data_IF_267267577803
#
_entry.id   IF_267267577803
#
_cell.length_a   1.000
_cell.length_b   1.000
_cell.length_c   1.000
_cell.angle_alpha   90.00
_cell.angle_beta   90.00
_cell.angle_gamma   90.00
#
_symmetry.space_group_name_H-M   'P 1'
#
loop_
_entity.id
_entity.type
_entity.pdbx_description
1 polymer ?
#
# COMPACT_ATOMS: atom_id res chain seq x y z
N UNK A 1 -15.69 6.96 -14.43
CA UNK A 1 -15.82 5.54 -14.92
C UNK A 1 -15.90 4.65 -13.75
N UNK A 2 -16.95 4.22 -13.21
CA UNK A 2 -17.23 3.41 -11.99
C UNK A 2 -15.76 2.19 -11.96
N UNK A 3 -15.69 1.62 -10.96
CA UNK A 3 -14.54 1.02 -10.98
C UNK A 3 -14.58 -0.16 -10.19
N UNK A 4 -16.07 -0.43 -10.38
CA UNK A 4 -16.92 -1.47 -9.19
C UNK A 4 -18.02 -2.20 -9.85
N UNK A 5 -17.68 -2.48 -11.48
CA UNK A 5 -18.33 -3.20 -12.34
C UNK A 5 -18.39 -4.43 -12.45
N UNK A 6 -19.36 -5.38 -13.04
CA UNK A 6 -19.26 -6.73 -12.67
C UNK A 6 -17.97 -7.26 -13.92
N UNK A 7 -17.56 -6.44 -15.26
CA UNK A 7 -16.50 -6.73 -16.21
C UNK A 7 -15.23 -6.37 -15.39
N UNK A 8 -15.24 -5.58 -14.54
CA UNK A 8 -13.74 -4.87 -13.86
C UNK A 8 -13.28 -6.24 -12.65
N UNK A 9 -14.95 -6.89 -12.32
CA UNK A 9 -14.52 -8.00 -11.20
C UNK A 9 -13.88 -9.03 -11.99
N UNK A 10 -14.85 -9.17 -13.27
CA UNK A 10 -14.09 -10.09 -14.17
C UNK A 10 -12.40 -10.34 -14.50
N UNK A 11 -12.06 -9.41 -15.08
CA UNK A 11 -10.62 -9.12 -15.01
C UNK A 11 -9.60 -8.79 -13.99
N UNK A 12 -10.43 -8.51 -12.66
CA UNK A 12 -9.60 -9.06 -11.55
C UNK A 12 -9.22 -10.02 -11.75
N UNK A 13 -10.29 -10.70 -11.25
CA UNK A 13 -10.16 -12.12 -11.09
C UNK A 13 -9.43 -13.12 -11.09
N UNK A 14 -9.81 -12.77 -13.35
CA UNK A 14 -9.07 -13.71 -13.98
C UNK A 14 -7.76 -13.50 -14.03
N UNK A 15 -7.04 -12.32 -14.15
CA UNK A 15 -5.60 -11.76 -14.39
C UNK A 15 -4.55 -11.39 -13.04
N UNK A 16 -5.37 -12.02 -11.48
CA UNK A 16 -4.63 -11.78 -10.34
C UNK A 16 -3.27 -12.03 -10.15
N UNK A 17 -2.01 -11.30 -9.86
CA UNK A 17 -1.19 -11.47 -10.28
C UNK A 17 -0.88 -12.04 -8.49
N UNK A 18 -1.26 -11.13 -8.07
CA UNK A 18 -0.79 -11.56 -6.18
C UNK A 18 -1.89 -9.92 -5.54
N UNK A 19 -2.48 -10.92 -4.84
CA UNK A 19 -3.94 -10.44 -3.82
C UNK A 19 -3.60 -10.63 -2.40
N UNK A 20 -3.00 -9.78 -1.80
CA UNK A 20 -2.75 -10.08 0.14
C UNK A 20 -3.95 -9.46 0.46
N UNK A 21 -4.01 -9.63 2.10
CA UNK A 21 -4.04 -8.71 3.26
C UNK A 21 -3.56 -7.15 3.48
N UNK A 22 -3.44 -6.28 4.03
CA UNK A 22 -3.20 -5.24 3.91
C UNK A 22 -3.46 -4.11 5.33
N UNK A 23 -2.70 -3.00 5.86
CA UNK A 23 -3.75 -2.50 6.51
C UNK A 23 -3.30 -2.82 7.98
N UNK A 24 -3.81 -2.45 8.97
CA UNK A 24 -3.25 -2.25 10.24
C UNK A 24 -3.31 -3.94 11.04
N UNK A 25 -3.51 -4.76 10.43
CA UNK A 25 -3.28 -6.40 10.57
C UNK A 25 -2.15 -6.67 10.20
N UNK A 26 -1.99 -6.50 9.09
CA UNK A 26 -0.47 -6.49 8.82
C UNK A 26 0.63 -6.40 8.91
N UNK A 27 0.37 -5.17 9.38
CA UNK A 27 1.23 -4.44 10.11
C UNK A 27 1.10 -4.82 11.73
N UNK A 28 0.54 -5.59 12.46
CA UNK A 28 0.86 -5.75 13.43
C UNK A 28 -0.09 -5.05 14.74
N UNK A 29 -0.42 -3.79 14.19
CA UNK A 29 -0.84 -2.64 14.80
C UNK A 29 -2.53 -2.79 15.14
N UNK A 30 -3.16 -4.14 14.84
CA UNK A 30 -5.15 -3.73 14.85
C UNK A 30 -5.13 -3.69 16.43
N UNK A 31 -6.19 -2.97 16.41
CA UNK A 31 -6.80 -3.31 17.83
C UNK A 31 -7.87 -4.20 17.85
N UNK A 32 -8.02 -5.35 18.91
CA UNK A 32 -8.91 -6.25 18.88
C UNK A 32 -10.09 -6.15 18.92
N UNK A 33 -11.50 -6.70 17.99
CA UNK A 33 -12.85 -6.73 17.70
C UNK A 33 -12.75 -5.51 16.89
N UNK A 34 -12.18 -4.98 16.25
CA UNK A 34 -12.03 -3.29 15.51
C UNK A 34 -11.48 -3.72 13.93
N UNK A 35 -11.51 -4.89 13.65
CA UNK A 35 -10.61 -5.35 12.21
C UNK A 35 -11.74 -5.00 10.98
N UNK A 36 -11.86 -4.24 10.28
CA UNK A 36 -11.56 -4.31 8.57
C UNK A 36 -10.50 -4.76 8.23
N UNK A 37 -11.03 -5.88 7.07
CA UNK A 37 -10.24 -6.65 6.00
C UNK A 37 -9.91 -5.32 4.80
N UNK A 38 -8.84 -5.15 4.89
CA UNK A 38 -8.40 -4.72 3.83
C UNK A 38 -7.63 -5.52 2.83
N UNK A 39 -7.29 -5.35 1.54
CA UNK A 39 -7.02 -6.69 0.39
C UNK A 39 -6.61 -5.11 -1.04
N UNK A 40 -5.33 -5.48 -0.75
CA UNK A 40 -4.85 -4.94 -2.44
C UNK A 40 -3.77 -6.09 -3.18
N UNK A 41 -4.89 -6.19 -4.32
CA UNK A 41 -3.85 -6.55 -5.58
C UNK A 41 -3.04 -6.16 -6.97
N UNK A 42 -3.36 -6.80 -7.79
CA UNK A 42 -2.54 -6.44 -9.24
C UNK A 42 -3.31 -7.70 -10.02
N UNK A 43 -3.83 -7.02 -10.81
CA UNK A 43 -3.72 -8.20 -12.34
C UNK A 43 -3.16 -7.87 -13.67
N UNK A 44 -3.37 -8.65 -14.68
CA UNK A 44 -3.30 -8.66 -15.93
C UNK A 44 -4.08 -8.27 -16.54
N UNK A 45 -4.16 -6.97 -17.27
CA UNK A 45 -5.41 -6.77 -18.20
C UNK A 45 -5.05 -7.61 -19.53
N UNK A 46 -6.88 -7.57 -20.18
CA UNK A 46 -7.07 -8.58 -21.17
C UNK A 46 -6.47 -7.54 -22.37
N UNK A 47 -5.70 -7.70 -23.17
CA UNK A 47 -5.46 -7.08 -24.60
C UNK A 47 -6.33 -6.18 -25.00
N UNK A 48 -7.66 -5.94 -24.99
CA UNK A 48 -8.48 -4.69 -25.55
C UNK A 48 -8.63 -3.82 -24.59
N UNK A 49 -7.76 -3.90 -23.14
CA UNK A 49 -7.87 -3.10 -22.40
C UNK A 49 -6.76 -2.43 -22.10
N UNK A 50 -5.38 -2.98 -22.85
CA UNK A 50 -4.16 -2.00 -23.06
C UNK A 50 -4.12 -1.90 -24.05
N UNK A 51 -4.21 -2.64 -25.42
CA UNK A 51 -4.16 -2.11 -27.17
C UNK A 51 -5.03 -1.63 -27.38
N UNK A 52 -6.31 -2.19 -27.06
CA UNK A 52 -7.87 -1.90 -27.58
C UNK A 52 -8.11 -0.43 -27.03
N UNK A 53 -9.00 -0.11 -27.43
CA UNK A 53 -10.09 0.98 -27.07
C UNK A 53 -10.41 1.05 -25.50
N UNK A 54 -10.68 0.15 -24.80
CA UNK A 54 -11.75 -0.30 -23.18
C UNK A 54 -10.03 0.38 -22.33
N UNK A 55 -10.28 0.80 -20.84
CA UNK A 55 -9.59 1.24 -19.88
C UNK A 55 -10.04 -0.01 -18.80
N UNK A 56 -8.74 0.39 -18.18
CA UNK A 56 -8.70 -0.29 -16.92
C UNK A 56 -7.95 -0.23 -15.91
N UNK A 57 -8.03 0.75 -14.92
CA UNK A 57 -6.86 1.32 -14.01
C UNK A 57 -6.98 0.01 -12.67
N UNK A 58 -8.30 0.23 -12.38
CA UNK A 58 -8.22 -0.89 -10.98
C UNK A 58 -9.57 -0.91 -11.18
N UNK A 59 -9.64 -2.31 -9.99
CA UNK A 59 -11.07 -2.75 -9.81
C UNK A 59 -11.07 -2.62 -8.24
N UNK A 60 -12.19 -1.91 -7.83
CA UNK A 60 -13.02 -1.44 -5.84
C UNK A 60 -14.09 -2.53 -5.87
N UNK A 61 -13.65 -3.16 -4.38
CA UNK A 61 -14.98 -3.26 -3.87
C UNK A 61 -14.86 -3.05 -2.69
N UNK A 62 -16.10 -2.85 -1.83
CA UNK A 62 -16.58 -2.19 -0.69
C UNK A 62 -17.65 -2.86 -0.35
N UNK A 63 -17.64 -3.69 1.15
CA UNK A 63 -18.99 -4.21 1.52
C UNK A 63 -19.82 -2.76 2.06
N UNK A 64 -19.39 -1.99 2.38
CA UNK A 64 -19.88 -0.59 2.73
C UNK A 64 -20.07 0.35 1.44
N UNK A 65 -20.86 0.90 1.29
CA UNK A 65 -21.38 2.09 0.10
C UNK A 65 -20.26 2.97 0.09
N UNK A 66 -19.89 3.36 -1.07
CA UNK A 66 -18.90 4.52 -1.60
C UNK A 66 -18.90 5.49 -0.25
N UNK A 67 -18.38 6.10 0.23
CA UNK A 67 -18.35 7.47 1.21
C UNK A 67 -18.40 6.92 2.58
N UNK A 68 -18.94 6.07 2.73
CA UNK A 68 -19.34 5.26 4.51
C UNK A 68 -18.20 4.36 4.67
N UNK A 69 -18.18 4.99 6.13
CA UNK A 69 -17.10 4.48 6.76
C UNK A 69 -17.16 2.44 7.35
N UNK A 70 -16.10 1.85 6.88
CA UNK A 70 -16.05 0.37 7.09
C UNK A 70 -16.15 -0.01 8.68
N UNK A 71 -16.12 -1.03 9.03
CA UNK A 71 -16.56 -1.62 10.31
C UNK A 71 -16.05 -3.26 10.75
N UNK A 72 -16.08 -3.31 11.74
CA UNK A 72 -15.65 -4.82 11.93
C UNK A 72 -16.34 -5.45 11.27
N UNK A 73 -15.35 -6.74 10.64
CA UNK A 73 -16.33 -8.08 9.35
C UNK A 73 -16.72 -7.07 7.92
N UNK A 74 -16.32 -5.54 7.51
CA UNK A 74 -16.11 -5.45 6.40
C UNK A 74 -14.80 -5.10 5.61
N UNK A 75 -15.39 -5.98 4.36
CA UNK A 75 -13.90 -5.76 2.96
C UNK A 75 -14.07 -4.93 2.53
N UNK A 76 -12.32 -4.33 2.34
CA UNK A 76 -12.46 -3.29 0.79
C UNK A 76 -10.66 -4.08 0.55
N UNK A 77 -11.66 -3.99 -0.83
CA UNK A 77 -10.84 -4.54 -2.13
C UNK A 77 -10.64 -3.91 -2.65
N UNK A 78 -8.65 -3.41 -2.78
CA UNK A 78 -8.91 -2.85 -4.37
C UNK A 78 -7.47 -3.56 -5.09
N UNK A 79 -7.81 -3.75 -6.47
CA UNK A 79 -7.13 -4.45 -7.30
C UNK A 79 -6.68 -3.88 -8.85
N UNK A 80 -5.63 -3.37 -8.94
CA UNK A 80 -4.86 -2.52 -9.48
C UNK A 80 -4.70 -2.84 -11.10
N UNK A 81 -4.96 -2.78 -12.11
CA UNK A 81 -3.86 -2.91 -13.51
C UNK A 81 -2.23 -2.97 -12.64
N UNK A 82 -2.01 -4.07 -13.64
CA UNK A 82 -0.21 -4.11 -13.55
C UNK A 82 0.32 -3.13 -13.85
N UNK A 83 0.05 -2.62 -15.22
CA UNK A 83 0.77 -1.29 -15.49
C UNK A 83 0.63 -0.48 -14.17
N UNK A 84 -0.84 -0.11 -13.86
CA UNK A 84 -0.97 1.30 -13.13
C UNK A 84 -0.14 0.74 -11.41
N UNK A 85 -0.17 -0.43 -11.12
CA UNK A 85 0.46 -1.03 -9.74
C UNK A 85 1.88 -0.96 -10.23
N UNK A 86 2.27 -0.78 -11.12
CA UNK A 86 4.20 -1.10 -11.89
C UNK A 86 4.46 0.70 -11.42
N UNK A 87 3.94 1.56 -12.38
CA UNK A 87 3.99 2.91 -11.89
C UNK A 87 4.02 3.43 -10.72
N UNK A 88 3.06 3.27 -10.15
CA UNK A 88 3.04 3.18 -8.66
C UNK A 88 4.43 3.17 -7.94
N UNK A 89 4.72 1.91 -8.40
CA UNK A 89 5.78 1.38 -7.27
C UNK A 89 6.96 1.80 -7.70
N UNK A 90 7.09 1.68 -9.01
CA UNK A 90 8.36 2.66 -9.20
C UNK A 90 8.33 4.29 -8.75
N UNK A 91 7.07 4.78 -8.62
CA UNK A 91 7.46 6.19 -8.21
C UNK A 91 7.39 6.24 -6.58
N UNK A 92 7.52 4.58 -5.69
CA UNK A 92 7.79 5.14 -4.48
C UNK A 92 6.94 4.99 -3.92
N UNK A 93 5.44 4.96 -4.36
CA UNK A 93 4.46 5.00 -3.27
C UNK A 93 3.87 4.21 -2.07
N UNK A 94 4.01 4.50 -0.88
CA UNK A 94 4.15 3.12 0.35
C UNK A 94 3.19 2.58 0.54
N UNK A 95 2.08 2.86 0.03
CA UNK A 95 0.93 1.56 0.25
C UNK A 95 1.31 0.50 -1.16
N UNK A 96 1.24 0.68 -2.19
CA UNK A 96 1.65 -0.30 -3.02
C UNK A 96 2.57 -0.95 -3.14
N UNK A 97 3.63 -0.72 -2.31
CA UNK A 97 5.01 -1.47 -1.96
C UNK A 97 4.46 -2.13 -0.92
N UNK A 98 3.45 -2.11 -0.05
CA UNK A 98 3.44 -3.34 1.11
C UNK A 98 3.44 -4.84 0.49
N UNK A 99 2.63 -4.75 -0.45
CA UNK A 99 2.44 -6.56 -1.10
C UNK A 99 3.36 -7.47 -1.38
N UNK A 100 4.73 -6.20 -1.36
CA UNK A 100 6.12 -7.18 -1.98
C UNK A 100 6.77 -7.90 -0.97
N UNK A 101 6.40 -6.95 0.44
CA UNK A 101 7.19 -7.41 1.81
C UNK A 101 5.97 -8.10 2.57
N UNK A 102 4.59 -8.35 2.38
CA UNK A 102 3.89 -9.30 3.50
C UNK A 102 4.42 -10.82 3.65
N UNK A 103 4.48 -11.19 5.20
CA UNK A 103 4.16 -12.68 5.16
C UNK A 103 3.21 -13.50 4.39
N UNK A 104 3.55 -14.34 4.15
CA UNK A 104 2.87 -15.85 2.99
C UNK A 104 1.42 -15.82 3.74
N UNK A 105 1.31 -15.65 4.56
CA UNK A 105 -0.09 -16.12 5.81
C UNK A 105 -0.92 -14.75 5.79
N UNK A 106 -0.58 -13.55 5.01
CA UNK A 106 -1.07 -12.54 4.51
C UNK A 106 -1.61 -12.55 2.87
N UNK A 107 -1.40 -13.50 2.00
CA UNK A 107 -1.08 -13.77 0.67
C UNK A 107 -2.96 -14.35 0.50
N UNK A 108 -3.72 -13.49 0.13
CA UNK A 108 -4.88 -14.44 -0.57
C UNK A 108 -4.89 -15.20 -1.83
N UNK A 109 -4.16 -14.54 -2.62
CA UNK A 109 -3.75 -15.25 -4.18
C UNK A 109 -2.85 -14.87 -4.68
N UNK A 110 -1.53 -15.73 -4.82
CA UNK A 110 -0.26 -15.51 -5.66
C UNK A 110 -0.47 -16.63 -6.86
N UNK A 111 0.15 -16.48 -8.15
CA UNK A 111 0.91 -17.05 -9.12
C UNK A 111 1.95 -17.09 -9.24
N UNK A 112 3.31 -17.42 -9.80
CA UNK A 112 4.04 -17.68 -10.66
C UNK A 112 4.90 -16.38 -10.58
N UNK A 113 4.38 -15.61 -11.88
CA UNK A 113 4.12 -14.08 -11.72
C UNK A 113 4.20 -13.14 -10.49
N UNK A 114 3.78 -13.30 -9.50
CA UNK A 114 3.13 -12.39 -8.43
C UNK A 114 5.01 -13.29 -7.17
N UNK A 115 5.16 -14.16 -7.60
CA UNK A 115 6.47 -14.82 -6.63
C UNK A 115 7.26 -14.36 -7.04
N UNK A 116 7.82 -14.39 -8.68
CA UNK A 116 8.73 -13.64 -9.73
C UNK A 116 8.93 -12.28 -8.91
N UNK A 117 7.81 -11.52 -8.89
CA UNK A 117 7.83 -10.38 -8.80
C UNK A 117 7.77 -10.00 -6.69
N UNK A 118 7.27 -10.90 -6.71
CA UNK A 118 8.01 -10.51 -4.91
C UNK A 118 9.66 -10.70 -5.02
N UNK A 119 10.47 -11.37 -5.04
CA UNK A 119 11.91 -12.30 -5.44
C UNK A 119 12.18 -10.93 -6.37
N UNK A 120 12.06 -9.99 -6.79
CA UNK A 120 12.73 -8.52 -7.18
C UNK A 120 12.16 -7.66 -6.76
N UNK A 121 11.57 -7.57 -5.40
CA UNK A 121 11.39 -6.35 -4.60
C UNK A 121 12.17 -5.14 -4.52
N UNK A 122 13.36 -5.85 -4.37
CA UNK A 122 14.98 -4.69 -4.56
C UNK A 122 14.80 -4.09 -5.50
N UNK A 123 14.09 -4.21 -6.59
CA UNK A 123 13.88 -3.42 -7.90
C UNK A 123 13.03 -1.99 -7.94
N UNK A 124 11.91 -2.69 -6.79
CA UNK A 124 10.89 -1.49 -6.87
C UNK A 124 11.58 -0.46 -5.46
N UNK A 125 12.54 -0.62 -4.88
CA UNK A 125 13.23 0.27 -4.00
C UNK A 125 14.07 1.18 -4.06
N UNK A 126 14.10 2.51 -3.83
CA UNK A 126 15.16 3.80 -4.44
C UNK A 126 14.69 4.94 -3.20
N UNK A 127 16.09 5.57 -3.33
CA UNK A 127 15.32 6.86 -2.77
C UNK A 127 14.00 7.70 -2.90
N UNK A 128 14.17 7.61 -4.13
CA UNK A 128 12.08 8.51 -4.76
C UNK A 128 11.45 7.84 -3.86
N UNK A 129 11.24 5.94 -3.10
CA UNK A 129 10.71 5.57 -2.60
C UNK A 129 10.77 6.46 -0.84
N UNK A 130 11.73 6.72 -0.68
CA UNK A 130 12.44 7.70 0.79
C UNK A 130 11.58 9.11 0.42
N UNK A 131 11.93 9.64 -0.36
CA UNK A 131 11.13 10.74 -1.01
C UNK A 131 9.51 10.68 -0.91
N UNK A 132 8.84 10.07 -1.02
CA UNK A 132 7.58 9.50 -1.06
C UNK A 132 7.80 9.43 -0.23
N UNK A 133 7.68 9.04 0.78
CA UNK A 133 7.59 8.48 2.50
C UNK A 133 7.92 9.82 3.04
N UNK A 134 8.56 10.42 3.01
CA UNK A 134 8.72 11.93 3.29
C UNK A 134 7.30 12.91 3.12
N UNK A 135 7.61 13.10 1.57
CA UNK A 135 6.06 13.73 1.31
C UNK A 135 4.99 13.47 2.36
N UNK A 136 4.33 12.31 1.95
CA UNK A 136 3.26 11.69 2.79
C UNK A 136 3.16 12.07 4.69
N UNK A 137 4.47 11.44 5.10
CA UNK A 137 4.87 12.23 6.44
C UNK A 137 4.48 13.46 6.76
N UNK A 138 4.80 13.91 5.70
CA UNK A 138 4.71 15.91 6.12
C UNK A 138 3.56 16.03 5.76
N UNK A 139 3.06 15.98 4.71
CA UNK A 139 1.21 16.00 4.51
C UNK A 139 0.20 15.65 5.78
N UNK A 140 0.62 14.54 6.36
CA UNK A 140 -0.24 13.52 7.51
C UNK A 140 -0.18 15.10 8.64
N UNK A 141 1.33 15.14 8.91
CA UNK A 141 1.93 16.11 10.19
C UNK A 141 0.92 17.58 9.89
N UNK A 142 0.68 17.42 8.36
CA UNK A 142 0.37 19.08 8.71
C UNK A 142 -1.47 18.96 8.82
N UNK A 143 -1.69 17.94 8.39
CA UNK A 143 -3.20 17.53 8.76
C UNK A 143 -3.44 17.60 9.56
N UNK A 144 -2.66 16.69 10.54
CA UNK A 144 -2.98 16.88 11.95
C UNK A 144 -3.15 18.25 13.34
N UNK A 145 -1.91 18.77 12.66
CA UNK A 145 -1.80 20.43 13.26
C UNK A 145 -2.82 21.44 12.48
N UNK A 146 -3.78 20.76 11.76
CA UNK A 146 -4.88 21.73 11.07
C UNK A 146 -4.44 22.68 9.92
N UNK A 147 -2.75 22.23 9.61
CA UNK A 147 -2.47 23.31 8.75
C UNK A 147 -2.89 23.31 7.36
N UNK A 148 -3.58 22.32 6.74
CA UNK A 148 -3.90 21.60 5.57
C UNK A 148 -5.21 20.61 5.62
N UNK A 149 -5.84 20.60 4.76
CA UNK A 149 -7.33 19.85 4.68
C UNK A 149 -8.67 20.43 5.51
N UNK A 150 -8.44 21.59 6.16
CA UNK A 150 -9.59 22.21 7.23
C UNK A 150 -9.61 20.85 8.61
N UNK A 151 -10.42 21.82 9.69
CA UNK A 151 -10.45 20.79 10.75
C UNK A 151 -11.20 19.59 10.77
N UNK A 152 -11.57 19.13 9.43
CA UNK A 152 -12.84 17.94 9.29
C UNK A 152 -12.02 16.40 9.85
N UNK A 153 -12.84 16.00 10.84
CA UNK A 153 -11.71 14.73 11.10
C UNK A 153 -13.15 13.25 10.48
N UNK A 154 -12.48 12.51 9.72
CA UNK A 154 -13.20 11.26 9.89
C UNK A 154 -13.82 10.55 11.11
N UNK A 155 -13.13 10.76 11.81
CA UNK A 155 -13.46 10.34 13.35
C UNK A 155 -13.19 11.05 14.60
N UNK A 156 -14.44 12.36 14.58
CA UNK A 156 -14.83 12.88 15.40
C UNK A 156 -14.74 12.44 17.11
N UNK A 157 -15.28 11.06 17.20
CA UNK A 157 -15.32 10.22 18.23
C UNK A 157 -13.94 10.23 19.38
N UNK A 158 -12.97 9.58 18.11
CA UNK A 158 -11.48 9.70 18.57
C UNK A 158 -11.34 10.76 19.11
N UNK A 159 -11.12 12.55 18.52
CA UNK A 159 -10.82 13.27 19.03
C UNK A 159 -11.55 13.99 20.45
N UNK A 160 -13.06 13.34 20.36
CA UNK A 160 -13.50 13.50 21.44
C UNK A 160 -13.13 12.94 22.65
N UNK A 161 -12.70 11.70 22.26
CA UNK A 161 -12.10 10.70 23.20
C UNK A 161 -10.41 10.75 23.65
N UNK A 162 -10.10 11.22 22.73
CA UNK A 162 -8.00 11.18 22.91
C UNK A 162 -7.45 12.92 22.62
N UNK A 163 -8.78 13.70 22.23
CA UNK A 163 -8.39 14.92 21.95
C UNK A 163 -7.72 15.06 20.54
N UNK A 164 -7.47 13.58 19.80
CA UNK A 164 -6.71 13.69 18.40
C UNK A 164 -7.61 12.81 17.43
N UNK A 165 -7.04 12.47 16.39
CA UNK A 165 -7.38 11.14 15.96
C UNK A 165 -6.00 10.21 16.11
N UNK A 166 -6.16 9.25 16.70
CA UNK A 166 -5.20 8.55 16.95
C UNK A 166 -4.79 7.62 16.09
N UNK A 167 -5.81 7.32 14.91
CA UNK A 167 -6.11 6.16 14.48
C UNK A 167 -4.87 6.92 12.85
N UNK A 168 -5.74 8.45 12.48
CA UNK A 168 -4.61 9.04 12.09
C UNK A 168 -3.03 9.34 12.66
N UNK A 169 -2.85 9.86 13.40
CA UNK A 169 -1.41 9.53 14.31
C UNK A 169 -0.58 8.51 14.25
N UNK A 170 -0.90 7.30 14.42
CA UNK A 170 -0.64 5.96 14.25
C UNK A 170 0.11 5.73 12.66
N UNK A 171 -0.76 6.32 11.62
CA UNK A 171 -0.32 6.00 10.16
C UNK A 171 0.71 7.25 10.33
N UNK A 172 0.68 8.51 10.52
CA UNK A 172 2.20 9.54 10.56
C UNK A 172 2.97 8.49 11.21
N UNK A 173 3.42 7.90 12.10
CA UNK A 173 4.49 7.87 12.80
C UNK A 173 4.98 6.54 12.26
N UNK A 174 3.82 5.76 11.93
CA UNK A 174 4.06 4.45 10.76
C UNK A 174 5.24 4.79 9.79
N UNK A 175 4.54 5.90 8.81
CA UNK A 175 5.36 6.25 7.78
C UNK A 175 6.81 6.59 7.93
N UNK A 176 7.25 7.19 8.95
CA UNK A 176 8.31 7.28 9.04
C UNK A 176 9.46 6.38 9.63
N UNK A 177 8.69 5.41 10.29
CA UNK A 177 9.57 4.41 10.71
C UNK A 177 9.58 3.45 9.53
N UNK A 178 8.73 2.89 8.91
CA UNK A 178 9.02 2.19 7.40
C UNK A 178 9.21 2.82 6.28
N UNK A 179 9.43 4.18 5.95
CA UNK A 179 10.45 4.90 5.53
C UNK A 179 12.18 5.01 5.75
N UNK A 180 12.23 5.15 7.17
CA UNK A 180 13.70 4.95 7.32
C UNK A 180 13.53 3.36 7.42
N UNK A 181 13.17 2.36 7.45
CA UNK A 181 13.35 1.07 7.36
C UNK A 181 13.81 0.45 6.00
N UNK A 182 12.71 1.07 5.04
CA UNK A 182 13.34 0.66 3.76
C UNK A 182 14.74 1.11 3.25
N UNK A 183 14.82 2.37 3.57
CA UNK A 183 16.01 2.99 3.38
C UNK A 183 17.48 2.88 4.07
N UNK A 184 17.59 2.13 4.85
CA UNK A 184 18.47 1.21 5.87
C UNK A 184 18.14 -0.14 5.51
N UNK A 185 17.57 -0.47 4.69
CA UNK A 185 17.82 -1.99 4.57
C UNK A 185 17.15 -2.57 3.28
N UNK A 186 16.78 -1.79 2.51
CA UNK A 186 15.86 -2.34 1.33
C UNK A 186 14.57 -2.82 1.26
N UNK A 187 13.91 -3.14 2.42
CA UNK A 187 12.89 -3.83 2.90
C UNK A 187 11.84 -3.13 3.82
N UNK A 188 10.92 -4.00 4.16
CA UNK A 188 10.53 -3.73 4.88
C UNK A 188 9.89 -4.72 6.28
N UNK A 189 9.27 -4.66 7.05
CA UNK A 189 9.27 -6.17 8.04
C UNK A 189 7.98 -5.93 8.66
N UNK A 190 7.04 -7.04 7.78
CA UNK A 190 5.49 -6.96 8.63
C UNK A 190 5.52 -8.72 8.76
N UNK A 191 4.80 -8.40 10.30
CA UNK A 191 4.46 -7.25 11.10
C UNK A 191 5.36 -6.36 11.98
N UNK A 192 5.32 -5.03 11.86
CA UNK A 192 5.80 -4.04 12.37
C UNK A 192 6.96 -5.03 13.89
N UNK A 193 8.61 -4.05 13.53
CA UNK A 193 9.23 -4.90 14.87
C UNK A 193 9.20 -3.90 15.64
N UNK A 194 9.58 -4.57 17.38
CA UNK A 194 9.53 -4.11 18.46
C UNK A 194 10.57 -2.96 18.05
N UNK A 195 10.58 -1.67 19.29
CA UNK A 195 9.53 -1.95 20.01
C UNK A 195 8.10 -1.09 19.34
N UNK A 196 8.61 -0.55 17.53
CA UNK A 196 7.60 0.07 17.74
C UNK A 196 5.99 -0.37 17.63
N UNK A 197 5.74 -1.94 16.76
CA UNK A 197 4.75 -2.36 16.96
C UNK A 197 3.52 -2.04 18.08
N UNK A 198 4.56 -2.07 19.46
CA UNK A 198 3.80 -2.02 20.47
C UNK A 198 3.27 -0.29 20.87
N UNK A 199 4.37 0.21 20.89
CA UNK A 199 3.58 1.52 20.76
C UNK A 199 3.13 2.46 19.80
N UNK A 200 3.54 1.81 18.77
CA UNK A 200 1.84 2.13 18.00
C UNK A 200 0.52 1.64 18.08
N UNK A 201 0.42 0.33 18.57
CA UNK A 201 -0.67 -0.14 19.51
C UNK A 201 -1.18 0.79 20.82
N UNK A 202 -0.28 1.09 21.63
CA UNK A 202 -0.38 1.74 22.48
C UNK A 202 -0.93 3.60 22.04
N UNK A 203 0.09 3.99 21.29
CA UNK A 203 -1.14 5.28 20.55
C UNK A 203 -2.35 5.04 20.11
N UNK A 204 -2.85 3.82 19.04
CA UNK A 204 -4.07 3.92 18.93
C UNK A 204 -5.35 3.75 19.71
N UNK A 205 -4.51 3.33 21.53
CA UNK A 205 -5.30 3.32 22.73
C UNK A 205 -5.54 4.70 23.72
N UNK A 206 -4.81 5.53 22.45
CA UNK A 206 -4.49 7.21 23.49
C UNK A 206 -3.67 6.95 24.83
N UNK A 207 -2.50 6.29 24.55
CA UNK A 207 -1.86 6.00 25.66
C UNK A 207 -0.47 6.97 25.25
N UNK A 208 -0.52 7.61 24.19
CA UNK A 208 0.56 8.76 23.61
C UNK A 208 -0.41 9.93 23.40
N UNK A 209 0.65 10.83 24.13
CA UNK A 209 -0.07 12.30 23.47
C UNK A 209 0.59 12.86 22.02
N UNK A 210 -0.35 13.85 21.78
CA UNK A 210 0.22 13.97 20.30
C UNK A 210 0.80 14.83 20.13
N UNK A 211 1.71 15.10 21.88
CA UNK A 211 3.45 15.92 21.24
C UNK A 211 3.97 14.99 20.79
N UNK A 212 3.98 13.60 21.69
CA UNK A 212 4.89 12.47 21.87
C UNK A 212 5.25 11.97 20.03
N UNK A 213 3.63 12.01 19.88
CA UNK A 213 3.35 11.62 18.21
C UNK A 213 4.26 12.67 17.35
N UNK A 214 4.13 13.71 17.15
CA UNK A 214 4.76 15.09 16.63
C UNK A 214 6.17 15.09 16.75
N UNK A 215 7.31 14.82 18.27
CA UNK A 215 8.49 14.57 18.54
C UNK A 215 8.86 13.72 17.65
N UNK A 216 8.50 11.99 17.62
CA UNK A 216 8.64 10.90 16.89
C UNK A 216 8.30 11.04 15.63
N UNK A 217 7.47 12.19 14.79
CA UNK A 217 7.26 12.16 13.66
C UNK A 217 8.79 12.82 12.90
N UNK A 218 9.25 14.20 14.28
CA UNK A 218 9.78 14.73 13.69
C UNK A 218 11.49 14.40 13.76
N UNK A 219 11.84 13.31 14.36
CA UNK A 219 13.15 12.53 14.38
C UNK A 219 12.64 12.17 13.32
N UNK A 220 11.80 10.98 12.82
CA UNK A 220 12.06 10.27 11.76
C UNK A 220 11.76 11.43 10.21
N UNK A 221 11.21 12.52 9.99
CA UNK A 221 11.27 13.16 9.20
C UNK A 221 12.75 13.55 8.86
N UNK A 222 13.54 14.29 9.65
CA UNK A 222 15.41 14.33 10.08
C UNK A 222 15.77 13.12 9.52
N UNK A 223 15.86 12.00 10.00
CA UNK A 223 16.44 10.84 9.74
C UNK A 223 16.03 10.46 8.06
N UNK A 224 14.88 10.62 7.46
CA UNK A 224 14.48 10.27 6.46
C UNK A 224 15.32 11.20 5.60
N UNK A 225 15.31 12.36 5.85
CA UNK A 225 16.23 13.36 5.09
C UNK A 225 17.47 13.46 4.83
N UNK A 226 18.16 12.81 6.01
CA UNK A 226 19.49 12.66 5.87
C UNK A 226 19.82 11.06 4.84
N UNK A 227 19.14 10.01 4.80
CA UNK A 227 19.13 8.96 4.87
C UNK A 227 18.60 8.81 3.27
N UNK A 228 17.54 9.78 2.58
CA UNK A 228 17.73 9.92 1.14
C UNK A 228 18.89 10.99 0.54
N UNK A 229 19.68 11.66 1.35
CA UNK A 229 20.80 11.94 0.38
C UNK A 229 22.00 10.79 1.26
N UNK A 230 21.73 9.67 1.69
CA UNK A 230 23.22 9.38 2.28
C UNK A 230 23.45 7.54 1.91
N UNK A 231 21.93 7.39 1.65
CA UNK A 231 21.40 5.76 1.56
C UNK A 231 22.23 5.45 0.27
N UNK A 232 22.55 3.83 0.34
CA UNK A 232 23.27 3.32 -0.93
C UNK A 232 22.50 2.42 -2.08
N UNK A 233 20.57 2.98 -1.54
CA UNK A 233 20.04 2.70 -2.78
C UNK A 233 19.84 3.46 -3.84
N UNK A 234 19.67 2.92 -5.35
CA UNK A 234 19.66 4.05 -6.24
C UNK A 234 18.62 4.87 -6.08
N UNK A 235 19.06 5.83 -7.18
CA UNK A 235 18.24 7.02 -6.66
C UNK A 235 16.89 6.82 -7.23
N UNK A 236 16.36 5.82 -8.47
CA UNK A 236 15.14 5.56 -9.09
C UNK A 236 15.57 3.80 -8.91
N UNK A 237 14.23 3.52 -9.05
CA UNK A 237 13.44 2.33 -8.94
C UNK A 237 14.21 1.87 -10.23
N UNK A 238 14.03 0.15 -10.89
CA UNK A 238 14.97 -0.27 -11.69
C UNK A 238 13.55 0.05 -13.03
N UNK A 239 13.64 0.82 -13.73
CA UNK A 239 12.26 1.08 -14.68
C UNK A 239 12.52 0.28 -16.31
N UNK A 240 13.84 0.11 -16.38
CA UNK A 240 14.25 -0.83 -17.84
C UNK A 240 13.63 -2.30 -17.47
N UNK A 241 13.84 -2.51 -16.29
CA UNK A 241 13.67 -4.32 -15.78
C UNK A 241 12.14 -4.08 -15.51
N UNK A 242 11.71 -3.30 -15.32
CA UNK A 242 10.37 -3.25 -14.88
C UNK A 242 9.40 -3.28 -16.35
N UNK A 243 9.72 -2.30 -17.09
CA UNK A 243 9.47 -2.21 -18.55
C UNK A 243 9.45 -3.65 -18.94
N UNK A 244 10.43 -4.34 -19.11
CA UNK A 244 10.70 -5.70 -19.67
C UNK A 244 10.23 -6.63 -19.27
N UNK A 245 10.26 -6.58 -18.06
CA UNK A 245 8.80 -7.33 -17.08
C UNK A 245 7.38 -7.15 -17.65
N UNK A 246 7.28 -6.13 -17.77
CA UNK A 246 5.79 -5.70 -18.19
C UNK A 246 5.62 -6.82 -18.94
N UNK A 247 6.32 -6.06 -20.09
CA UNK A 247 5.91 -6.78 -21.57
C UNK A 247 6.40 -8.31 -21.80
N UNK A 248 6.77 -9.20 -20.86
CA UNK A 248 7.16 -10.54 -21.39
C UNK A 248 5.69 -10.89 -20.62
N UNK A 249 5.16 -10.67 -20.00
CA UNK A 249 4.44 -11.00 -18.71
C UNK A 249 3.35 -11.21 -19.69
N UNK A 250 3.04 -9.66 -20.02
CA UNK A 250 1.71 -9.71 -20.85
C UNK A 250 1.57 -11.30 -21.85
N UNK A 251 2.66 -10.81 -22.73
CA UNK A 251 2.86 -11.74 -23.48
C UNK A 251 2.48 -13.32 -23.19
N UNK A 252 3.20 -13.81 -22.58
CA UNK A 252 3.12 -14.60 -21.68
C UNK A 252 1.54 -15.51 -21.20
N UNK A 253 1.21 -14.41 -20.35
CA UNK A 253 0.16 -14.74 -20.40
C UNK A 253 -1.27 -14.82 -21.42
N UNK A 254 -1.56 -13.49 -21.71
CA UNK A 254 -2.13 -13.59 -23.18
C UNK A 254 -1.97 -14.78 -24.23
N UNK A 255 -0.94 -14.94 -24.40
CA UNK A 255 -0.51 -16.23 -25.29
C UNK A 255 -0.91 -17.91 -24.63
N UNK A 256 -1.34 -18.20 -23.03
CA UNK A 256 -1.56 -18.63 -22.36
C UNK A 256 -3.46 -18.82 -22.24
N UNK A 257 -3.69 -17.38 -22.37
CA UNK A 257 -5.29 -17.29 -22.39
C UNK A 257 -5.92 -17.83 -23.77
N UNK A 258 -5.09 -17.03 -24.71
CA UNK A 258 -6.06 -17.55 -26.39
C UNK A 258 -5.70 -19.32 -25.80
N UNK A 259 -4.53 -20.44 -26.05
CA UNK A 259 -4.80 -21.56 -26.10
C UNK A 259 -5.58 -22.49 -25.15
N UNK A 260 -6.29 -21.71 -23.84
CA UNK A 260 -7.43 -22.11 -22.86
C UNK A 260 -8.24 -22.35 -23.70
N UNK A 261 -8.59 -20.90 -24.38
CA UNK A 261 -10.14 -20.49 -24.97
C UNK A 261 -10.35 -21.10 -26.14
N UNK A 262 -9.08 -21.70 -26.81
CA UNK A 262 -9.20 -22.78 -28.30
C UNK A 262 -9.35 -23.85 -27.77
N UNK A 263 -9.64 -24.14 -26.51
CA UNK A 263 -9.29 -25.58 -26.07
C UNK A 263 -11.35 -26.06 -25.43
N UNK A 264 -11.66 -24.69 -25.95
CA UNK A 264 -13.30 -25.09 -25.13
C UNK A 264 -14.02 -25.12 -26.49
#
# INVERSE_FOLDING_TARGET
>A
MKHSTPEFAAIAERGTVLRCQVGSEVHGIAVPGHGDRDEIGMCIEPPEYVIGLRSFEQYLYRTQPEGSRSGPGDLDVTVYSLRKWTRLALAGNPTVLIPLFVPDTAIVRITDVGRELRAHADRFVSRTAGRRFLGYLRDQRDRLLGRRGGRHTNRPELVDRYGFDVKFAAHLVRLGIQGVELLETGRLTLPMREPWRTWLRDLRQGRHSRDEVLDVAADYEQRLVDLIARSDLPDQADHAWADAWLVRVYRETWRSWEQQGASR
#
